data_IF_206052095689
#
_entry.id   IF_206052095689
#
_cell.length_a   1.000
_cell.length_b   1.000
_cell.length_c   1.000
_cell.angle_alpha   90.00
_cell.angle_beta   90.00
_cell.angle_gamma   90.00
#
_symmetry.space_group_name_H-M   'P 1'
#
loop_
_entity.id
_entity.type
_entity.pdbx_description
1 polymer ?
#
# COMPACT_ATOMS: atom_id res chain seq x y z
N UNK A 1 37.23 -32.72 -0.14
CA UNK A 1 35.30 -32.18 -0.03
C UNK A 1 35.19 -31.25 0.74
N UNK A 2 35.54 -29.54 0.25
CA UNK A 2 35.37 -28.33 0.89
C UNK A 2 32.99 -28.34 1.10
N UNK A 3 33.05 -28.42 2.71
CA UNK A 3 31.83 -28.24 2.61
C UNK A 3 31.37 -26.48 2.11
N UNK A 4 30.63 -26.42 1.31
CA UNK A 4 30.20 -25.04 1.22
C UNK A 4 29.21 -24.52 2.24
N UNK A 5 29.58 -24.15 3.51
CA UNK A 5 28.63 -24.06 4.66
C UNK A 5 27.38 -22.49 3.68
N UNK A 6 26.40 -23.15 3.09
CA UNK A 6 25.24 -21.66 2.55
C UNK A 6 25.77 -20.85 4.06
N UNK A 7 26.07 -20.02 4.42
CA UNK A 7 25.97 -18.86 5.46
C UNK A 7 25.11 -17.95 4.82
N UNK A 8 23.85 -18.02 5.62
CA UNK A 8 22.75 -17.32 4.85
C UNK A 8 23.24 -15.84 5.26
N UNK A 9 23.52 -15.21 4.32
CA UNK A 9 23.72 -13.83 4.85
C UNK A 9 22.53 -13.07 5.56
N UNK A 10 22.62 -13.02 6.93
CA UNK A 10 21.57 -12.59 7.86
C UNK A 10 21.13 -11.27 7.34
N UNK A 11 19.97 -11.07 7.08
CA UNK A 11 19.60 -9.71 6.10
C UNK A 11 19.40 -9.20 7.74
N UNK A 12 19.70 -7.35 7.29
CA UNK A 12 19.38 -6.80 8.28
C UNK A 12 18.31 -6.62 9.11
N UNK A 13 17.71 -6.21 10.36
CA UNK A 13 16.80 -6.77 11.19
C UNK A 13 15.20 -6.31 10.87
N UNK A 14 15.17 -5.12 10.23
CA UNK A 14 13.76 -5.36 8.94
C UNK A 14 13.45 -5.89 8.03
N UNK A 15 14.48 -6.55 7.50
CA UNK A 15 14.46 -7.47 5.87
C UNK A 15 13.11 -8.48 6.13
N UNK A 16 12.69 -9.07 7.47
CA UNK A 16 11.59 -9.89 6.98
C UNK A 16 9.78 -8.83 6.61
N UNK A 17 10.00 -8.10 7.92
CA UNK A 17 9.17 -6.84 7.47
C UNK A 17 8.95 -6.54 6.29
N UNK A 18 10.32 -5.76 5.36
CA UNK A 18 10.19 -5.10 4.60
C UNK A 18 9.62 -6.03 3.53
N UNK A 19 10.24 -7.76 3.45
CA UNK A 19 9.52 -8.40 2.44
C UNK A 19 8.23 -8.78 2.68
N UNK A 20 7.84 -8.69 3.86
CA UNK A 20 6.21 -9.23 4.39
C UNK A 20 5.57 -8.15 3.96
N UNK A 21 5.84 -6.55 3.95
CA UNK A 21 5.07 -5.78 3.45
C UNK A 21 5.01 -5.86 1.55
N UNK A 22 6.16 -6.20 0.76
CA UNK A 22 6.38 -6.14 -0.59
C UNK A 22 4.97 -7.33 -0.93
N UNK A 23 5.39 -8.61 -0.26
CA UNK A 23 4.50 -9.75 -0.48
C UNK A 23 2.90 -9.71 0.09
N UNK A 24 2.46 -8.65 1.09
CA UNK A 24 1.41 -8.43 1.39
C UNK A 24 0.81 -6.88 0.14
N UNK A 25 1.63 -6.60 -0.06
CA UNK A 25 0.70 -5.19 -1.47
C UNK A 25 0.33 -6.25 -2.87
N UNK A 26 1.11 -7.24 -3.04
CA UNK A 26 0.78 -8.28 -4.10
C UNK A 26 -0.16 -9.24 -3.87
N UNK A 27 -0.02 -9.94 -2.92
CA UNK A 27 -0.55 -11.33 -2.04
C UNK A 27 -2.46 -11.01 -1.62
N UNK A 28 -1.89 -9.69 -0.88
CA UNK A 28 -3.62 -9.59 -0.04
C UNK A 28 -4.06 -8.19 -0.37
N UNK A 29 -3.22 -6.63 -0.19
CA UNK A 29 -3.67 -5.59 -0.63
C UNK A 29 -4.70 -5.27 -1.96
N UNK A 30 -3.71 -5.97 -3.09
CA UNK A 30 -4.22 -5.56 -4.55
C UNK A 30 -5.11 -6.40 -5.11
N UNK A 31 -5.63 -7.59 -4.36
CA UNK A 31 -6.62 -8.33 -4.75
C UNK A 31 -8.03 -7.72 -4.76
N UNK A 32 -8.66 -7.09 -3.50
CA UNK A 32 -9.67 -6.71 -3.09
C UNK A 32 -10.42 -5.57 -4.13
N UNK A 33 -8.97 -4.64 -4.28
CA UNK A 33 -8.79 -3.25 -5.13
C UNK A 33 -9.33 -3.92 -6.35
N UNK A 34 -8.14 -4.71 -7.36
CA UNK A 34 -8.52 -5.17 -8.14
C UNK A 34 -10.19 -5.92 -8.51
N UNK A 35 -10.42 -6.85 -7.78
CA UNK A 35 -11.81 -7.24 -7.86
C UNK A 35 -12.64 -6.47 -7.64
N UNK A 36 -12.91 -4.91 -6.82
CA UNK A 36 -13.83 -3.74 -6.62
C UNK A 36 -14.08 -3.11 -8.37
N UNK A 37 -12.99 -3.11 -9.08
CA UNK A 37 -12.67 -2.58 -10.24
C UNK A 37 -13.25 -3.29 -11.54
N UNK A 38 -13.03 -4.93 -11.45
CA UNK A 38 -13.60 -5.48 -12.57
C UNK A 38 -14.92 -5.55 -12.45
N UNK A 39 -15.54 -5.76 -10.96
CA UNK A 39 -16.78 -6.49 -10.30
C UNK A 39 -17.68 -4.66 -10.76
N UNK A 40 -17.53 -3.64 -10.82
CA UNK A 40 -18.17 -2.52 -10.53
C UNK A 40 -18.28 -2.18 -12.41
N UNK A 41 -17.47 -2.80 -12.61
CA UNK A 41 -17.95 -2.94 -14.80
C UNK A 41 -19.02 -3.64 -14.55
N UNK A 42 -19.67 -4.62 -13.84
CA UNK A 42 -20.46 -5.41 -13.58
C UNK A 42 -22.09 -4.75 -13.81
N UNK A 43 -21.90 -3.75 -13.25
CA UNK A 43 -23.26 -2.77 -12.49
C UNK A 43 -23.93 -3.96 -11.61
N UNK A 44 -25.23 -3.81 -11.52
CA UNK A 44 -26.30 -4.12 -10.37
C UNK A 44 -25.74 -5.97 -10.39
N UNK A 45 -25.19 -6.79 -11.71
CA UNK A 45 -24.85 -7.90 -11.71
C UNK A 45 -23.54 -8.42 -10.76
N UNK A 46 -23.08 -7.29 -10.14
CA UNK A 46 -21.68 -7.51 -9.25
C UNK A 46 -22.38 -6.91 -7.74
N UNK A 47 -23.55 -6.89 -7.56
CA UNK A 47 -24.12 -6.23 -6.25
C UNK A 47 -23.88 -7.44 -5.08
N UNK A 48 -23.99 -8.57 -5.42
CA UNK A 48 -23.30 -9.74 -4.02
C UNK A 48 -22.38 -10.04 -3.65
N UNK A 49 -21.59 -9.41 -4.65
CA UNK A 49 -19.72 -9.81 -4.22
C UNK A 49 -19.25 -8.51 -3.14
N UNK A 50 -19.91 -7.41 -3.79
CA UNK A 50 -19.80 -5.75 -2.79
C UNK A 50 -19.82 -5.93 -1.26
N UNK A 51 -20.30 -6.52 -1.03
CA UNK A 51 -20.11 -7.02 0.65
C UNK A 51 -18.77 -7.52 1.08
N UNK A 52 -18.78 -8.76 0.44
CA UNK A 52 -17.33 -9.23 0.82
C UNK A 52 -16.00 -8.61 0.62
N UNK A 53 -16.03 -7.80 -0.68
CA UNK A 53 -14.87 -6.84 -1.15
C UNK A 53 -14.57 -5.99 -0.42
N UNK A 54 -15.76 -5.07 -0.24
CA UNK A 54 -16.06 -3.93 1.14
C UNK A 54 -15.31 -3.93 2.07
N UNK A 55 -15.74 -5.38 2.67
CA UNK A 55 -15.29 -6.18 3.91
C UNK A 55 -13.80 -6.27 4.00
N UNK A 56 -13.31 -6.97 2.98
CA UNK A 56 -11.73 -7.33 2.57
C UNK A 56 -10.46 -6.09 2.66
N UNK A 57 -11.80 -4.76 1.67
CA UNK A 57 -10.97 -3.55 1.93
C UNK A 57 -11.04 -2.85 3.04
N UNK A 58 -11.77 -2.49 3.80
CA UNK A 58 -11.75 -1.91 5.27
C UNK A 58 -10.36 -3.34 6.48
N UNK A 59 -10.86 -4.37 6.35
CA UNK A 59 -9.77 -5.20 7.16
C UNK A 59 -8.27 -4.81 6.18
N UNK A 60 -8.19 -4.73 5.34
CA UNK A 60 -6.42 -4.00 4.94
C UNK A 60 -6.14 -2.79 5.55
N UNK A 61 -7.76 -2.05 5.16
CA UNK A 61 -7.21 -0.04 5.62
C UNK A 61 -7.08 -0.15 7.04
N UNK A 62 -7.75 -1.14 7.82
CA UNK A 62 -7.51 -1.25 9.33
C UNK A 62 -6.00 -1.82 9.72
N UNK A 63 -5.94 -2.72 8.95
CA UNK A 63 -4.40 -3.39 9.45
C UNK A 63 -3.30 -2.27 8.72
N UNK A 64 -3.04 -1.30 7.70
CA UNK A 64 -2.15 -0.84 7.09
C UNK A 64 -2.39 0.62 8.05
N UNK A 65 -3.27 1.36 8.71
CA UNK A 65 -3.78 2.10 9.38
C UNK A 65 -2.76 2.10 11.07
N UNK A 66 -3.40 0.68 11.38
CA UNK A 66 -2.85 0.39 12.50
C UNK A 66 -1.06 0.31 12.24
N UNK A 67 -0.45 -0.34 11.03
CA UNK A 67 0.67 -0.19 11.13
C UNK A 67 1.50 1.23 11.37
N UNK A 68 1.45 2.28 10.42
CA UNK A 68 1.60 3.50 10.30
C UNK A 68 0.87 3.87 11.55
N UNK A 69 0.22 3.96 12.42
CA UNK A 69 -0.10 4.41 13.82
C UNK A 69 0.97 4.40 14.80
N UNK A 70 2.36 3.72 14.71
CA UNK A 70 3.73 3.59 15.24
C UNK A 70 4.27 4.30 14.80
N UNK A 71 4.40 5.08 13.41
CA UNK A 71 5.67 5.38 12.81
C UNK A 71 4.99 5.86 11.53
N UNK A 72 5.78 6.84 11.06
CA UNK A 72 5.84 7.85 10.31
C UNK A 72 6.03 7.09 8.93
N UNK A 73 6.36 5.77 8.50
CA UNK A 73 6.39 5.09 7.48
C UNK A 73 6.51 3.50 7.68
N UNK A 74 6.12 2.61 6.80
CA UNK A 74 6.06 1.23 7.19
C UNK A 74 7.19 0.82 8.09
N UNK A 75 8.46 0.98 7.52
CA UNK A 75 9.41 0.46 8.64
C UNK A 75 10.02 1.25 9.03
N UNK A 76 9.44 2.01 9.99
CA UNK A 76 9.80 3.29 10.92
C UNK A 76 9.82 4.59 10.24
N UNK A 77 11.12 5.56 10.79
CA UNK A 77 10.66 6.83 10.31
C UNK A 77 11.42 6.95 8.80
N UNK A 78 12.07 6.25 8.15
CA UNK A 78 12.91 6.71 6.85
C UNK A 78 11.60 5.92 6.16
N UNK A 79 11.50 7.07 4.05
CA UNK A 79 10.75 5.57 3.50
C UNK A 79 11.39 4.79 2.84
N UNK A 80 10.64 3.77 2.57
CA UNK A 80 11.48 2.85 2.02
C UNK A 80 10.22 1.69 0.58
N UNK A 81 11.18 1.82 0.13
CA UNK A 81 10.82 0.92 -1.24
C UNK A 81 9.18 0.08 -0.64
N UNK A 82 9.08 -0.46 0.41
CA UNK A 82 7.87 -0.73 0.55
C UNK A 82 6.71 0.30 0.66
N UNK A 83 6.99 1.35 1.22
CA UNK A 83 6.47 2.56 0.98
C UNK A 83 5.95 2.75 -0.13
N UNK A 84 6.74 2.69 -1.57
CA UNK A 84 6.61 3.19 -2.39
C UNK A 84 5.10 2.34 -3.02
N UNK A 85 5.48 0.69 -2.76
CA UNK A 85 4.81 0.12 -3.51
C UNK A 85 3.55 0.00 -2.92
N UNK A 86 3.07 -0.01 -1.35
CA UNK A 86 1.86 0.53 -0.82
C UNK A 86 1.59 1.57 -1.11
N UNK A 87 1.65 2.26 -1.88
CA UNK A 87 1.31 4.24 -2.10
C UNK A 87 0.27 4.04 -2.37
N UNK A 88 0.47 3.05 -4.31
CA UNK A 88 -1.02 3.05 -4.74
C UNK A 88 -2.09 2.45 -4.41
N UNK A 89 -2.11 1.65 -2.91
CA UNK A 89 -3.17 1.27 -1.99
C UNK A 89 -3.98 2.02 -1.47
N UNK A 90 -3.04 2.57 -0.86
CA UNK A 90 -3.68 4.59 -0.22
C UNK A 90 -4.05 5.76 -0.57
N UNK A 91 -3.55 5.50 -1.87
CA UNK A 91 -4.12 6.66 -2.83
C UNK A 91 -5.32 6.38 -3.61
N UNK A 92 -5.30 5.09 -3.88
CA UNK A 92 -6.95 4.57 -4.60
C UNK A 92 -7.87 4.77 -3.38
N UNK A 93 -7.61 4.32 -2.34
CA UNK A 93 -8.51 4.11 -1.02
C UNK A 93 -8.80 6.26 -0.97
N UNK A 94 -7.45 7.36 -1.18
CA UNK A 94 -8.28 8.24 -1.06
C UNK A 94 -9.01 9.21 -1.97
N UNK A 95 -8.35 8.45 -3.32
CA UNK A 95 -9.32 8.25 -4.59
C UNK A 95 -10.92 7.54 -4.49
N UNK A 96 -11.41 6.87 -3.59
CA UNK A 96 -12.43 6.57 -3.58
C UNK A 96 -13.18 6.97 -2.06
N UNK A 97 -12.62 7.95 -1.44
CA UNK A 97 -13.51 8.90 -0.61
C UNK A 97 -13.21 7.76 0.75
N UNK A 98 -12.32 6.57 0.93
CA UNK A 98 -12.76 5.68 1.76
C UNK A 98 -11.63 5.67 3.00
N UNK A 99 -11.14 6.75 3.41
CA UNK A 99 -10.08 7.15 4.21
C UNK A 99 -10.47 7.73 5.64
N UNK A 100 -11.86 8.13 5.51
CA UNK A 100 -12.75 9.02 6.64
C UNK A 100 -11.81 7.83 7.81
N UNK A 101 -11.99 6.94 7.93
CA UNK A 101 -11.72 6.32 9.14
C UNK A 101 -10.24 6.23 9.64
N UNK A 102 -9.31 6.26 8.61
CA UNK A 102 -7.78 6.25 8.45
C UNK A 102 -6.82 6.90 8.52
N UNK A 103 -7.06 8.34 9.45
CA UNK A 103 -6.18 9.34 9.55
C UNK A 103 -4.66 9.12 9.42
N UNK A 104 -3.97 7.57 9.59
CA UNK A 104 -2.48 7.59 9.99
C UNK A 104 -2.18 6.67 8.34
N UNK A 105 -2.92 6.38 7.52
CA UNK A 105 -2.85 6.40 6.06
C UNK A 105 -3.30 7.70 5.76
N UNK A 106 -3.81 8.65 5.71
CA UNK A 106 -4.05 9.86 5.55
C UNK A 106 -3.06 11.06 5.78
N UNK A 107 -2.06 10.67 6.81
CA UNK A 107 -1.13 11.83 6.81
C UNK A 107 0.34 11.07 6.40
N UNK A 108 0.36 9.22 6.05
CA UNK A 108 1.75 8.81 5.67
C UNK A 108 0.97 9.43 4.14
N UNK A 109 0.65 9.52 3.23
CA UNK A 109 -0.02 9.85 1.77
C UNK A 109 0.55 11.68 1.27
N UNK A 110 0.06 12.21 2.75
CA UNK A 110 0.39 13.40 2.32
C UNK A 110 1.78 13.92 2.84
N UNK A 111 2.68 13.04 3.63
CA UNK A 111 4.10 12.68 4.10
C UNK A 111 4.84 12.37 2.86
N UNK A 112 4.60 11.54 2.02
CA UNK A 112 5.33 11.22 0.99
C UNK A 112 5.51 12.09 -0.38
N UNK A 113 3.69 12.98 -0.64
CA UNK A 113 3.10 13.36 -1.53
C UNK A 113 4.03 14.35 -1.54
N UNK A 114 4.27 15.17 -0.66
CA UNK A 114 4.64 15.95 -0.17
C UNK A 114 6.62 15.91 -0.09
N UNK A 115 7.30 15.07 -0.57
CA UNK A 115 8.33 15.28 -0.81
C UNK A 115 9.00 15.81 -1.70
N UNK A 116 10.02 16.31 -2.34
CA UNK A 116 10.67 16.99 -3.52
C UNK A 116 10.58 16.03 -4.64
N UNK A 117 11.37 14.72 -4.03
CA UNK A 117 11.42 13.51 -5.01
C UNK A 117 10.23 12.90 -5.75
N UNK A 118 8.94 13.06 -4.97
CA UNK A 118 7.82 12.80 -5.33
C UNK A 118 7.25 13.90 -6.46
N UNK A 119 6.98 14.67 -6.12
CA UNK A 119 7.12 16.00 -6.86
C UNK A 119 7.71 15.92 -8.53
N UNK A 120 8.83 15.21 -8.12
CA UNK A 120 10.03 15.26 -9.73
C UNK A 120 9.24 14.04 -10.45
N UNK A 121 9.34 12.85 -9.44
CA UNK A 121 8.68 11.74 -10.49
C UNK A 121 7.17 12.62 -11.06
N UNK A 122 6.38 13.06 -10.51
CA UNK A 122 5.13 13.49 -11.07
C UNK A 122 5.52 14.03 -12.67
N UNK A 123 6.35 15.30 -12.25
CA UNK A 123 6.75 16.34 -13.67
C UNK A 123 7.69 15.19 -14.64
N UNK A 124 7.92 14.38 -14.55
CA UNK A 124 8.80 13.19 -15.19
C UNK A 124 7.93 12.02 -15.74
N UNK A 125 6.81 11.46 -15.20
CA UNK A 125 5.94 10.56 -15.23
C UNK A 125 5.15 10.60 -16.18
N UNK A 126 4.59 11.94 -16.26
CA UNK A 126 3.30 12.20 -17.03
C UNK A 126 1.91 12.53 -15.96
N UNK A 127 0.74 12.35 -16.32
CA UNK A 127 -0.65 13.03 -15.48
C UNK A 127 -0.79 11.81 -14.62
N UNK A 128 -0.49 11.98 -13.65
CA UNK A 128 -0.93 10.95 -12.39
C UNK A 128 -2.51 10.88 -11.49
N UNK A 129 -3.63 10.42 -11.95
CA UNK A 129 -4.61 10.82 -11.71
C UNK A 129 -5.26 10.56 -10.12
N UNK A 130 -4.00 10.24 -9.22
CA UNK A 130 -3.98 9.99 -8.21
C UNK A 130 -3.12 11.06 -6.86
N UNK A 131 -2.68 11.52 -7.58
CA UNK A 131 -1.92 12.74 -7.18
C UNK A 131 -2.49 14.07 -6.49
N UNK A 132 -1.93 14.76 -5.50
CA UNK A 132 -2.46 15.73 -5.27
C UNK A 132 -2.50 16.84 -6.41
N UNK A 133 -3.64 17.47 -6.18
CA UNK A 133 -4.25 19.15 -7.06
C UNK A 133 -3.34 19.39 -6.39
#
# INVERSE_FOLDING_TARGET
MATVACNPIRPPPAYDEYVQWLHFAEGSAMLPLMLNLYVGRLGEAGAPLHPRINSEVANYLSYLDTALSQSDYLLGNELSAADIQMSFIGEIARAQGKLGDYPHIAAWIERFQARPAYQAALKKGGKYDFAPH
#
